data_IF_398880889189
#
_entry.id   IF_398880889189
#
_cell.length_a   1.000
_cell.length_b   1.000
_cell.length_c   1.000
_cell.angle_alpha   90.00
_cell.angle_beta   90.00
_cell.angle_gamma   90.00
#
_symmetry.space_group_name_H-M   'P 1'
#
loop_
_entity.id
_entity.type
_entity.pdbx_description
1 polymer ?
#
# COMPACT_ATOMS: atom_id res chain seq x y z
N UNK A 1 1.64 -27.67 -0.98
CA UNK A 1 2.72 -27.06 -0.77
C UNK A 1 3.29 -26.31 -1.83
N UNK A 2 3.90 -24.90 -1.48
CA UNK A 2 3.91 -23.53 -1.93
C UNK A 2 5.09 -24.46 -3.53
N UNK A 3 4.61 -24.14 -4.26
CA UNK A 3 5.64 -24.03 -5.58
C UNK A 3 6.84 -23.52 -5.01
N UNK A 4 7.71 -24.02 -5.38
CA UNK A 4 9.26 -23.78 -5.25
C UNK A 4 9.68 -22.02 -5.76
N UNK A 5 8.91 -22.15 -7.12
CA UNK A 5 8.70 -20.20 -7.33
C UNK A 5 7.41 -19.37 -6.83
N UNK A 6 6.96 -19.73 -5.54
CA UNK A 6 6.04 -18.91 -4.79
C UNK A 6 6.74 -17.88 -3.78
N UNK A 7 7.35 -19.43 -3.20
CA UNK A 7 8.38 -19.12 -2.43
C UNK A 7 9.91 -18.31 -2.68
N UNK A 8 10.33 -18.67 -3.54
CA UNK A 8 11.08 -17.51 -4.48
C UNK A 8 10.46 -15.95 -4.96
N UNK A 9 9.61 -15.70 -5.28
CA UNK A 9 8.76 -14.80 -5.73
C UNK A 9 8.98 -13.39 -4.54
N UNK A 10 8.21 -14.28 -3.49
CA UNK A 10 8.22 -13.74 -1.69
C UNK A 10 9.45 -13.16 -1.83
N UNK A 11 10.16 -14.02 -1.59
CA UNK A 11 11.59 -13.37 -0.79
C UNK A 11 12.02 -12.72 -1.91
N UNK A 12 11.61 -12.44 -3.22
CA UNK A 12 12.24 -11.08 -4.40
C UNK A 12 11.89 -10.25 -3.58
N UNK A 13 10.36 -9.97 -3.54
CA UNK A 13 9.20 -9.30 -3.08
C UNK A 13 10.01 -8.13 -1.60
N UNK A 14 9.72 -9.31 -0.52
CA UNK A 14 10.36 -8.98 0.45
C UNK A 14 11.54 -7.91 0.61
N UNK A 15 12.76 -8.61 -0.10
CA UNK A 15 13.76 -8.07 -0.28
C UNK A 15 14.17 -7.08 -1.29
N UNK A 16 13.03 -6.35 -1.45
CA UNK A 16 12.71 -5.14 -2.83
C UNK A 16 12.16 -4.15 -1.49
N UNK A 17 11.44 -4.63 -0.65
CA UNK A 17 10.82 -3.64 -0.06
C UNK A 17 11.33 -3.27 1.31
N UNK A 18 11.86 -4.35 1.87
CA UNK A 18 12.66 -3.82 3.05
C UNK A 18 14.48 -3.85 2.67
N UNK A 19 14.88 -3.94 1.44
CA UNK A 19 16.63 -3.23 1.30
C UNK A 19 16.30 -1.95 0.37
N UNK A 20 15.84 -2.17 -0.91
CA UNK A 20 16.44 -1.78 -1.87
C UNK A 20 15.31 0.29 -2.15
N UNK A 21 13.81 -0.67 -1.44
CA UNK A 21 12.65 0.48 -2.08
C UNK A 21 12.20 1.20 -0.97
N UNK A 22 13.11 0.95 0.13
CA UNK A 22 12.09 1.79 1.15
C UNK A 22 12.80 3.19 1.26
N UNK A 23 13.53 3.80 0.95
CA UNK A 23 13.87 5.20 0.81
C UNK A 23 12.72 5.84 -0.23
N UNK A 24 12.38 5.27 -1.53
CA UNK A 24 12.00 5.80 -2.64
C UNK A 24 10.57 5.49 -2.61
N UNK A 25 10.15 4.08 -1.78
CA UNK A 25 8.40 4.14 -0.68
C UNK A 25 7.94 5.56 -0.07
N UNK A 26 9.05 5.19 1.27
CA UNK A 26 9.32 6.22 2.16
C UNK A 26 8.97 7.64 1.06
N UNK A 27 9.91 8.05 0.42
CA UNK A 27 9.82 9.25 -0.05
C UNK A 27 8.25 9.32 -1.15
N UNK A 28 8.15 8.29 -1.72
CA UNK A 28 6.15 8.15 -2.46
C UNK A 28 5.32 8.15 -1.58
N UNK A 29 5.44 8.01 -0.16
CA UNK A 29 4.07 8.03 0.70
C UNK A 29 4.18 8.91 1.54
N UNK A 30 5.18 10.21 1.54
CA UNK A 30 5.42 11.13 1.87
C UNK A 30 5.17 12.31 1.38
N UNK A 31 5.27 13.55 2.00
CA UNK A 31 4.93 14.78 1.48
C UNK A 31 6.71 15.68 0.50
N UNK A 32 8.00 14.13 0.30
CA UNK A 32 9.03 14.55 -0.08
C UNK A 32 8.71 14.75 -1.07
N UNK A 33 9.43 15.81 -1.98
CA UNK A 33 9.76 16.23 -3.40
C UNK A 33 10.31 15.05 -4.11
N UNK A 34 9.09 14.06 -5.25
CA UNK A 34 9.17 13.11 -6.42
C UNK A 34 9.26 13.44 -7.33
N UNK A 35 10.00 12.82 -8.48
CA UNK A 35 9.20 13.04 -9.62
C UNK A 35 8.03 13.45 -10.63
N UNK A 36 8.17 13.95 -11.68
CA UNK A 36 6.69 13.95 -12.52
C UNK A 36 5.38 12.63 -12.29
N UNK A 37 6.67 11.72 -12.48
CA UNK A 37 5.77 10.20 -13.08
C UNK A 37 5.41 9.88 -11.47
N UNK A 38 6.29 10.15 -10.77
CA UNK A 38 5.96 9.60 -8.97
C UNK A 38 5.12 10.58 -8.28
N UNK A 39 4.57 11.96 -9.12
CA UNK A 39 3.47 12.47 -8.43
C UNK A 39 1.80 11.77 -9.28
N UNK A 40 2.21 11.69 -10.57
CA UNK A 40 1.14 11.02 -10.84
C UNK A 40 0.42 10.08 -10.36
N UNK A 41 1.84 8.93 -9.92
CA UNK A 41 1.35 7.71 -8.90
C UNK A 41 0.27 8.06 -7.65
N UNK A 42 1.10 8.99 -7.21
CA UNK A 42 0.56 9.48 -5.67
C UNK A 42 -0.87 9.65 -5.67
N UNK A 43 -1.27 10.69 -6.90
CA UNK A 43 -2.73 10.69 -7.02
C UNK A 43 -3.80 9.83 -7.31
N UNK A 44 -2.86 9.14 -8.26
CA UNK A 44 -3.56 7.50 -8.76
C UNK A 44 -3.73 7.08 -7.37
N UNK A 45 -2.74 6.88 -6.65
CA UNK A 45 -2.83 6.09 -5.33
C UNK A 45 -3.64 7.02 -3.97
N UNK A 46 -4.03 7.78 -4.32
CA UNK A 46 -4.97 8.99 -3.58
C UNK A 46 -6.25 8.73 -3.85
N UNK A 47 -6.40 8.73 -5.56
CA UNK A 47 -7.94 8.59 -5.95
C UNK A 47 -8.81 6.74 -5.72
N UNK A 48 -7.61 5.81 -5.86
CA UNK A 48 -7.90 4.72 -5.55
C UNK A 48 -8.45 4.29 -3.99
N UNK A 49 -7.76 5.05 -2.67
CA UNK A 49 -8.42 4.79 -1.64
C UNK A 49 -9.36 5.54 -1.28
N UNK A 50 -9.41 6.99 -1.58
CA UNK A 50 -11.09 7.35 -2.01
C UNK A 50 -12.18 6.51 -2.27
N UNK A 51 -11.38 5.97 -3.54
CA UNK A 51 -12.42 4.49 -4.45
C UNK A 51 -12.90 3.39 -3.83
N UNK A 52 -11.92 3.00 -3.20
CA UNK A 52 -11.85 1.95 -1.81
C UNK A 52 -12.52 1.92 -0.70
N UNK A 53 -12.76 3.57 -0.11
CA UNK A 53 -13.47 4.02 1.07
C UNK A 53 -14.79 4.03 0.42
N UNK A 54 -15.42 4.50 -0.50
CA UNK A 54 -16.28 4.60 -0.86
C UNK A 54 -16.96 3.66 -1.04
N UNK A 55 -16.60 2.09 -1.08
CA UNK A 55 -17.10 0.79 -1.12
C UNK A 55 -17.19 0.69 0.00
N UNK A 56 -17.37 1.02 0.92
CA UNK A 56 -17.46 0.74 2.31
C UNK A 56 -18.01 1.89 3.18
N UNK A 57 -19.05 0.92 4.02
CA UNK A 57 -20.22 1.81 4.78
C UNK A 57 -19.65 2.71 5.55
N UNK A 58 -20.60 3.62 5.66
CA UNK A 58 -19.75 4.84 6.70
C UNK A 58 -19.43 4.42 8.16
N UNK A 59 -20.64 3.64 8.35
CA UNK A 59 -20.54 2.63 10.20
C UNK A 59 -19.75 1.45 10.03
N UNK A 60 -18.73 1.37 9.94
CA UNK A 60 -17.72 0.09 10.26
C UNK A 60 -17.86 -0.25 11.94
N UNK A 61 -18.91 0.09 12.53
CA UNK A 61 -19.03 -0.31 14.00
C UNK A 61 -19.04 -1.82 14.52
N UNK A 62 -18.65 -2.51 14.87
CA UNK A 62 -18.83 -4.46 15.01
C UNK A 62 -18.25 -4.47 13.99
N UNK A 63 -17.31 -4.43 12.56
CA UNK A 63 -16.96 -5.29 11.79
C UNK A 63 -15.70 -5.01 11.98
N UNK A 64 -15.00 -6.09 11.27
CA UNK A 64 -13.59 -6.41 11.07
C UNK A 64 -13.43 -6.43 9.57
N UNK A 65 -11.92 -5.40 9.53
CA UNK A 65 -11.47 -4.99 8.38
C UNK A 65 -9.99 -5.58 7.96
N UNK A 66 -9.65 -6.31 7.07
CA UNK A 66 -8.38 -6.82 7.00
C UNK A 66 -7.80 -6.17 5.29
N UNK A 67 -6.69 -5.20 5.91
CA UNK A 67 -5.89 -4.67 4.56
C UNK A 67 -4.49 -5.32 4.79
N UNK A 68 -4.40 -5.99 3.92
CA UNK A 68 -3.48 -7.21 3.76
C UNK A 68 -2.59 -6.77 2.61
N UNK A 69 -1.95 -6.47 2.89
CA UNK A 69 -0.36 -5.77 2.74
C UNK A 69 -0.33 -3.91 2.09
N UNK A 70 -0.65 -3.72 3.75
CA UNK A 70 -0.98 -2.16 3.68
C UNK A 70 -0.37 -1.05 3.70
N UNK A 71 0.92 -1.51 3.48
CA UNK A 71 2.69 -0.67 3.25
C UNK A 71 2.60 -0.20 4.44
N UNK A 72 2.68 0.96 4.51
CA UNK A 72 2.47 2.34 5.39
C UNK A 72 1.27 2.52 6.46
N UNK A 73 0.33 1.20 6.18
CA UNK A 73 -0.94 1.28 6.59
C UNK A 73 -2.00 3.14 6.12
N UNK A 74 -1.93 2.95 5.17
CA UNK A 74 -2.54 4.68 4.95
C UNK A 74 -4.20 4.18 5.22
N UNK A 75 -4.36 3.07 4.38
CA UNK A 75 -5.87 3.03 4.31
C UNK A 75 -6.55 2.40 5.27
N UNK A 76 -5.95 1.20 5.92
CA UNK A 76 -5.99 0.72 7.50
C UNK A 76 -6.52 2.05 8.60
N UNK A 77 -5.32 3.17 8.38
CA UNK A 77 -5.71 4.26 9.80
C UNK A 77 -6.94 5.11 8.93
N UNK A 78 -6.92 5.16 7.86
CA UNK A 78 -8.28 6.34 7.03
C UNK A 78 -9.36 5.51 7.43
N UNK A 79 -9.17 3.73 7.64
CA UNK A 79 -10.87 3.39 7.85
C UNK A 79 -10.92 2.67 9.50
N UNK A 80 -9.92 3.30 10.48
CA UNK A 80 -10.11 3.09 11.48
C UNK A 80 -10.59 3.91 12.74
#
# INVERSE_FOLDING_TARGET
>A
MASVNYQTRRDEIETYFDRTAADAWAALTSDAPVSRIRRTVRRGRDAMRETLMSWLPEDLTGSTLIDAGCGTGTLAIEAA
#
